data_IF_433395643109
#
_entry.id   IF_433395643109
#
_cell.length_a   1.000
_cell.length_b   1.000
_cell.length_c   1.000
_cell.angle_alpha   90.00
_cell.angle_beta   90.00
_cell.angle_gamma   90.00
#
_symmetry.space_group_name_H-M   'P 1'
#
loop_
_entity.id
_entity.type
_entity.pdbx_description
1 polymer ?
#
# COMPACT_ATOMS: atom_id res chain seq x y z
N UNK A 1 -2.69 -60.24 -5.08
CA UNK A 1 -2.71 -59.19 -6.31
C UNK A 1 -2.68 -58.97 -7.49
N UNK A 2 -2.51 -60.34 -8.43
CA UNK A 2 -1.72 -60.69 -9.51
C UNK A 2 -3.24 -60.80 -10.12
N UNK A 3 -4.10 -61.29 -9.44
CA UNK A 3 -6.15 -60.82 -10.03
C UNK A 3 -6.56 -60.17 -9.67
N UNK A 4 -6.24 -58.71 -9.67
CA UNK A 4 -7.22 -57.66 -9.44
C UNK A 4 -6.45 -56.77 -10.46
N UNK A 5 -5.53 -56.94 -11.00
CA UNK A 5 -4.81 -56.19 -12.38
C UNK A 5 -4.12 -57.14 -13.17
N UNK A 6 -4.35 -57.35 -14.22
CA UNK A 6 -4.37 -58.89 -15.54
C UNK A 6 -3.08 -57.74 -16.05
N UNK A 7 -2.96 -56.34 -16.10
CA UNK A 7 -2.21 -55.24 -16.61
C UNK A 7 -1.12 -54.92 -15.93
N UNK A 8 0.26 -54.91 -15.55
CA UNK A 8 1.29 -53.93 -15.21
C UNK A 8 0.28 -52.69 -14.51
N UNK A 9 0.17 -52.00 -13.73
CA UNK A 9 -0.12 -50.75 -13.59
C UNK A 9 1.29 -49.68 -14.49
N UNK A 10 0.43 -48.85 -15.38
CA UNK A 10 1.04 -47.88 -15.42
C UNK A 10 1.70 -46.69 -15.08
N UNK A 11 3.02 -46.94 -15.01
CA UNK A 11 3.79 -45.39 -14.55
C UNK A 11 3.57 -44.42 -15.06
N UNK A 12 2.37 -43.19 -15.08
CA UNK A 12 2.44 -42.09 -15.80
C UNK A 12 3.27 -41.07 -14.56
N UNK A 13 4.03 -40.17 -15.09
CA UNK A 13 5.03 -39.02 -14.73
C UNK A 13 4.07 -37.70 -14.66
N UNK A 14 3.57 -36.87 -14.01
CA UNK A 14 2.89 -35.55 -13.93
C UNK A 14 4.03 -34.45 -15.03
N UNK A 15 3.14 -33.75 -15.33
CA UNK A 15 4.42 -33.07 -16.40
C UNK A 15 4.17 -31.52 -15.29
N UNK A 16 5.43 -31.52 -15.37
CA UNK A 16 6.00 -30.20 -14.66
C UNK A 16 4.77 -29.03 -14.71
N UNK A 17 4.98 -28.28 -13.36
CA UNK A 17 3.84 -27.10 -13.74
C UNK A 17 4.46 -26.25 -14.05
N UNK A 18 3.46 -25.20 -14.84
CA UNK A 18 3.69 -23.68 -15.85
C UNK A 18 3.49 -22.81 -15.02
N UNK A 19 3.92 -21.72 -15.42
CA UNK A 19 3.12 -20.49 -14.92
C UNK A 19 1.73 -20.42 -14.65
N UNK A 20 0.76 -20.71 -15.41
CA UNK A 20 -0.27 -20.73 -15.77
C UNK A 20 -0.98 -21.94 -14.09
N UNK A 21 -0.38 -23.16 -13.87
CA UNK A 21 -0.57 -23.61 -12.99
C UNK A 21 0.02 -23.51 -11.45
N UNK A 22 0.88 -22.45 -11.57
CA UNK A 22 1.37 -21.51 -10.21
C UNK A 22 0.48 -20.56 -9.80
N UNK A 23 -0.23 -19.78 -11.14
CA UNK A 23 -0.52 -18.46 -11.07
C UNK A 23 -2.10 -18.46 -10.60
N UNK A 24 -2.91 -19.12 -11.10
CA UNK A 24 -4.25 -19.40 -10.65
C UNK A 24 -4.66 -20.04 -9.02
N UNK A 25 -3.93 -20.53 -8.89
CA UNK A 25 -4.25 -21.18 -7.31
C UNK A 25 -4.13 -20.39 -6.53
N UNK A 26 -5.36 -20.19 -6.19
CA UNK A 26 -5.88 -19.23 -4.62
C UNK A 26 -4.57 -19.11 -3.22
N UNK A 27 -3.84 -19.78 -2.94
CA UNK A 27 -3.00 -19.60 -2.51
C UNK A 27 -1.51 -18.72 -3.05
N UNK A 28 -1.70 -18.39 -4.13
CA UNK A 28 -0.56 -17.29 -4.57
C UNK A 28 -1.35 -15.71 -4.77
N UNK A 29 -2.57 -15.79 -4.66
CA UNK A 29 -3.31 -14.77 -4.79
C UNK A 29 -3.01 -13.66 -3.51
N UNK A 30 -2.73 -14.99 -2.16
CA UNK A 30 -2.06 -13.93 -1.11
C UNK A 30 -0.97 -13.58 -0.99
N UNK A 31 -0.23 -13.72 -2.06
CA UNK A 31 1.71 -13.81 -2.07
C UNK A 31 1.78 -12.00 -2.81
N UNK A 32 1.36 -11.57 -3.52
CA UNK A 32 1.48 -10.47 -4.02
C UNK A 32 0.90 -9.25 -3.54
N UNK A 33 -0.30 -9.67 -2.57
CA UNK A 33 -1.12 -8.34 -2.20
C UNK A 33 -0.82 -8.28 -1.00
N UNK A 34 0.16 -8.88 -0.28
CA UNK A 34 0.22 -8.53 1.24
C UNK A 34 0.67 -7.11 1.60
N UNK A 35 0.76 -5.73 0.42
CA UNK A 35 0.97 -4.52 0.82
C UNK A 35 0.24 -3.88 1.60
N UNK A 36 0.36 -3.83 2.92
CA UNK A 36 -1.14 -3.10 3.80
C UNK A 36 -1.20 -1.73 3.06
N UNK A 37 -2.52 -1.75 3.42
CA UNK A 37 -3.72 -0.47 2.69
C UNK A 37 -3.21 0.19 3.88
N UNK A 38 -2.12 1.72 4.11
CA UNK A 38 -1.93 2.56 5.01
C UNK A 38 -0.87 3.47 4.60
N UNK A 39 -1.47 4.51 5.06
CA UNK A 39 0.18 5.77 5.01
C UNK A 39 0.83 5.51 6.08
N UNK A 40 2.49 5.84 5.26
CA UNK A 40 3.17 6.00 6.30
C UNK A 40 4.85 6.34 5.75
N UNK A 41 5.58 6.01 6.42
CA UNK A 41 7.00 6.53 6.46
C UNK A 41 7.65 5.21 5.24
N UNK A 42 8.29 6.51 4.49
CA UNK A 42 9.00 5.57 3.43
C UNK A 42 10.26 5.05 3.47
N UNK A 43 10.55 5.06 4.86
CA UNK A 43 11.58 4.36 5.78
C UNK A 43 13.42 4.94 5.40
N UNK A 44 13.66 5.77 4.74
CA UNK A 44 14.81 7.12 4.47
C UNK A 44 15.48 7.29 5.49
N UNK A 45 16.61 7.64 5.62
CA UNK A 45 17.29 7.62 7.31
C UNK A 45 17.26 9.04 7.14
N UNK A 46 17.28 9.86 6.38
CA UNK A 46 16.97 11.54 5.99
C UNK A 46 16.19 12.00 4.79
N UNK A 47 14.35 11.59 5.32
CA UNK A 47 13.17 12.24 4.69
C UNK A 47 13.06 13.46 5.55
N UNK A 48 12.41 14.73 4.77
CA UNK A 48 12.50 15.29 5.50
C UNK A 48 10.47 15.48 5.54
N UNK A 49 9.81 14.74 5.18
CA UNK A 49 8.30 14.52 5.20
C UNK A 49 8.08 13.04 6.09
N UNK A 50 8.75 12.23 5.98
CA UNK A 50 8.61 11.11 7.46
C UNK A 50 8.09 11.62 8.72
N UNK A 51 9.11 12.24 8.95
CA UNK A 51 8.70 13.12 10.52
C UNK A 51 7.21 13.60 10.38
N UNK A 52 6.31 14.35 9.52
CA UNK A 52 5.09 15.30 9.66
C UNK A 52 4.15 14.23 8.85
N UNK A 53 4.67 12.68 8.48
CA UNK A 53 3.71 12.26 8.10
C UNK A 53 2.51 11.30 9.15
N UNK A 54 1.59 10.63 9.30
CA UNK A 54 0.70 10.24 9.79
C UNK A 54 0.58 8.93 9.29
N UNK A 55 1.09 7.66 10.39
CA UNK A 55 0.39 6.20 10.21
C UNK A 55 -0.58 6.21 10.00
N UNK A 56 -1.57 5.80 9.03
CA UNK A 56 -2.88 5.79 9.37
C UNK A 56 -3.56 4.66 7.94
N UNK A 57 -4.52 3.81 8.75
CA UNK A 57 -5.09 2.80 7.74
C UNK A 57 -6.48 3.62 7.93
N UNK A 58 -7.07 4.95 8.43
CA UNK A 58 -7.57 5.13 7.94
C UNK A 58 -7.54 6.93 8.81
N UNK A 59 -8.65 7.75 7.83
CA UNK A 59 -8.30 8.91 8.12
C UNK A 59 -9.61 9.42 7.97
N UNK A 60 -10.06 10.93 9.26
CA UNK A 60 -11.32 11.05 9.35
C UNK A 60 -11.26 12.97 8.78
N UNK A 61 -12.14 13.61 8.15
CA UNK A 61 -12.37 15.09 7.42
C UNK A 61 -13.27 15.44 8.70
N UNK A 62 -12.97 16.73 8.64
CA UNK A 62 -13.46 17.67 9.38
C UNK A 62 -15.08 17.70 9.51
N UNK A 63 -15.77 16.93 8.88
CA UNK A 63 -17.39 16.49 9.01
C UNK A 63 -17.01 14.80 10.05
N UNK A 64 -16.33 14.37 10.55
CA UNK A 64 -16.14 13.05 10.53
C UNK A 64 -16.78 11.86 9.95
N UNK A 65 -16.63 12.08 9.03
CA UNK A 65 -16.56 11.31 7.66
C UNK A 65 -15.11 10.00 7.45
N UNK A 66 -15.18 8.75 8.20
CA UNK A 66 -14.27 8.54 7.62
C UNK A 66 -13.53 7.56 6.67
N UNK A 67 -12.86 7.40 5.89
CA UNK A 67 -12.30 7.27 4.55
C UNK A 67 -10.88 6.05 4.69
N UNK A 68 -11.24 4.93 4.31
CA UNK A 68 -10.09 3.97 4.30
C UNK A 68 -9.06 4.38 3.53
N UNK A 69 -7.78 3.74 3.58
CA UNK A 69 -6.67 4.23 2.49
C UNK A 69 -6.62 3.22 1.75
N UNK A 70 -6.17 3.51 0.51
CA UNK A 70 -6.85 1.87 -0.22
C UNK A 70 -5.68 1.27 -0.84
N UNK A 71 -4.60 2.08 -0.76
CA UNK A 71 -3.01 1.59 -1.45
C UNK A 71 -2.02 1.65 -0.20
N UNK A 72 -0.74 0.99 -0.58
CA UNK A 72 0.44 2.10 0.46
C UNK A 72 0.57 3.53 0.13
N UNK A 73 0.69 4.09 1.06
CA UNK A 73 0.76 5.65 0.49
C UNK A 73 2.16 5.86 1.12
N UNK A 74 3.10 6.69 0.80
CA UNK A 74 4.60 6.52 1.41
C UNK A 74 4.99 8.00 1.12
N UNK A 75 5.73 9.07 1.92
CA UNK A 75 6.73 10.12 1.05
C UNK A 75 7.23 10.40 0.07
N UNK A 76 7.21 8.70 -0.75
CA UNK A 76 7.81 9.05 -2.28
C UNK A 76 6.56 8.43 -3.27
N UNK A 77 5.53 8.43 -2.44
CA UNK A 77 4.32 8.43 -3.71
C UNK A 77 3.84 9.16 -4.32
N UNK A 78 3.64 8.80 -5.96
CA UNK A 78 3.35 9.92 -6.69
C UNK A 78 1.66 10.00 -7.07
N UNK A 79 1.21 10.58 -7.25
CA UNK A 79 -0.36 10.75 -7.87
C UNK A 79 -1.44 11.48 -6.67
N UNK A 80 -1.02 11.73 -5.50
CA UNK A 80 -1.20 11.78 -4.40
C UNK A 80 -2.33 12.84 -3.59
N UNK A 81 -3.71 12.42 -3.41
CA UNK A 81 -4.20 13.72 -3.06
C UNK A 81 -3.93 13.42 -1.36
N UNK A 82 -3.35 15.14 -0.48
CA UNK A 82 -3.27 14.98 0.63
C UNK A 82 -3.52 15.93 1.31
N UNK A 83 -3.66 16.13 2.67
CA UNK A 83 -4.16 16.44 3.56
C UNK A 83 -3.06 17.07 4.90
N UNK A 84 -2.40 18.66 4.95
CA UNK A 84 -2.03 18.95 6.25
C UNK A 84 -2.76 19.57 7.12
N UNK A 85 -3.00 19.33 8.09
CA UNK A 85 -3.60 19.64 9.39
C UNK A 85 -2.58 20.44 10.12
N UNK A 86 -3.21 21.88 10.78
CA UNK A 86 -2.58 22.63 11.75
C UNK A 86 -2.61 21.90 13.03
N UNK A 87 -1.83 21.63 13.74
CA UNK A 87 -1.20 21.08 14.90
C UNK A 87 -2.19 22.26 16.06
N UNK A 88 -1.82 23.24 15.68
CA UNK A 88 -2.43 24.34 16.97
C UNK A 88 -3.43 24.98 16.62
N UNK A 89 -3.98 25.09 15.48
CA UNK A 89 -5.14 25.32 15.02
C UNK A 89 -6.46 24.36 14.87
N UNK A 90 -6.30 22.83 14.58
CA UNK A 90 -7.08 21.85 14.75
C UNK A 90 -8.06 21.91 13.50
N UNK A 91 -8.40 23.30 13.19
CA UNK A 91 -9.72 23.13 12.17
C UNK A 91 -9.26 23.61 10.62
N UNK A 92 -7.93 24.39 10.46
CA UNK A 92 -7.61 24.87 9.42
C UNK A 92 -7.00 23.31 8.59
N UNK A 93 -7.41 22.43 7.65
CA UNK A 93 -6.65 21.73 6.89
C UNK A 93 -6.52 22.74 5.56
N UNK A 94 -5.07 21.68 4.88
CA UNK A 94 -4.82 22.28 3.58
C UNK A 94 -4.83 20.99 2.54
N UNK A 95 -5.51 20.83 1.73
CA UNK A 95 -5.63 19.84 0.82
C UNK A 95 -5.01 20.37 -0.31
N UNK A 96 -4.02 19.55 -1.44
CA UNK A 96 -3.11 19.48 -2.21
C UNK A 96 -3.57 17.66 -3.06
N UNK A 97 -2.44 18.44 -4.26
CA UNK A 97 -2.15 17.32 -4.76
C UNK A 97 -0.75 17.18 -5.26
N UNK A 98 -0.48 16.07 -5.67
CA UNK A 98 0.88 16.27 -6.49
C UNK A 98 1.35 15.12 -7.36
N UNK A 99 1.54 15.73 -8.66
CA UNK A 99 1.84 15.41 -10.27
C UNK A 99 3.13 14.70 -10.18
N UNK A 100 4.10 15.17 -9.53
CA UNK A 100 5.68 14.53 -8.54
C UNK A 100 5.64 14.03 -7.54
N UNK A 101 6.75 13.12 -7.03
CA UNK A 101 7.13 13.03 -5.56
C UNK A 101 6.80 14.17 -5.02
N UNK A 102 6.01 14.57 -3.37
CA UNK A 102 6.04 15.84 -2.66
C UNK A 102 7.38 16.31 -2.15
N UNK A 103 7.73 17.62 -3.23
CA UNK A 103 8.60 18.18 -2.62
C UNK A 103 7.90 19.36 -1.47
N UNK A 104 7.93 18.95 -0.82
CA UNK A 104 7.14 20.21 0.92
C UNK A 104 8.54 21.16 1.23
N UNK A 105 8.78 22.10 0.38
CA UNK A 105 9.18 23.22 1.06
C UNK A 105 8.46 23.76 2.14
N UNK A 106 9.17 23.45 3.38
CA UNK A 106 8.56 23.64 4.27
C UNK A 106 9.24 25.24 4.52
N UNK A 107 8.96 25.67 3.69
CA UNK A 107 9.74 27.91 3.73
C UNK A 107 8.52 28.57 4.72
N UNK A 108 9.14 29.03 6.02
CA UNK A 108 8.41 29.91 6.73
C UNK A 108 6.92 30.17 6.86
N UNK A 109 6.00 29.50 6.82
CA UNK A 109 5.12 30.19 7.59
C UNK A 109 5.25 31.12 8.88
N UNK A 110 6.04 32.09 8.93
CA UNK A 110 6.17 32.86 9.36
C UNK A 110 6.03 34.47 8.94
N UNK A 111 5.18 34.74 9.54
CA UNK A 111 4.65 36.46 9.42
C UNK A 111 3.44 36.63 7.94
N UNK A 112 2.08 36.68 8.14
CA UNK A 112 1.44 37.58 7.58
C UNK A 112 0.90 38.72 8.17
N UNK A 113 0.53 39.91 8.21
CA UNK A 113 0.12 40.50 9.87
C UNK A 113 -1.64 40.14 10.26
#
# INVERSE_FOLDING_TARGET
>A
MKNVFPEPPLAAFRRDCNLEDILVHKKHKGIFFRVPNRSGPCGAQRCAICPYMMEAKKFSDTTCKSYNVQNEVTCKSTNVVYAVHCERCKTFVYVGETETVPSIHLGEAGRYP
#
